data_IF_307678707445
#
_entry.id   IF_307678707445
#
_cell.length_a   1.000
_cell.length_b   1.000
_cell.length_c   1.000
_cell.angle_alpha   90.00
_cell.angle_beta   90.00
_cell.angle_gamma   90.00
#
_symmetry.space_group_name_H-M   'P 1'
#
loop_
_entity.id
_entity.type
_entity.pdbx_description
1 polymer ?
#
# COMPACT_ATOMS: atom_id res chain seq x y z
N UNK A 1 -1.63 11.64 14.25
CA UNK A 1 -1.25 11.54 13.09
C UNK A 1 -1.26 9.87 12.92
N UNK A 2 -1.36 8.99 11.53
CA UNK A 2 -1.06 8.32 11.17
C UNK A 2 0.52 8.28 10.81
N UNK A 3 1.26 7.46 11.40
CA UNK A 3 2.99 7.41 11.27
C UNK A 3 3.41 6.12 9.76
N UNK A 4 3.52 7.02 8.58
CA UNK A 4 4.04 5.89 7.80
C UNK A 4 5.16 5.44 7.67
N UNK A 5 5.64 4.07 7.86
CA UNK A 5 6.80 4.20 8.43
C UNK A 5 7.94 3.95 6.62
N UNK A 6 9.42 3.19 6.75
CA UNK A 6 9.82 2.71 5.56
C UNK A 6 9.54 1.40 5.51
N UNK A 7 9.41 0.56 6.64
CA UNK A 7 9.07 -0.70 6.92
C UNK A 7 7.58 -0.94 5.89
N UNK A 8 6.50 -0.07 6.41
CA UNK A 8 4.71 -0.10 5.82
C UNK A 8 4.90 0.01 4.28
N UNK A 9 6.25 0.90 3.92
CA UNK A 9 6.44 1.24 2.72
C UNK A 9 6.95 -0.13 1.85
N UNK A 10 7.87 -1.20 1.96
CA UNK A 10 8.27 -2.32 1.91
C UNK A 10 7.22 -3.40 1.76
N UNK A 11 6.45 -3.29 2.56
CA UNK A 11 5.27 -4.17 3.04
C UNK A 11 4.17 -3.74 1.74
N UNK A 12 3.92 -2.72 1.29
CA UNK A 12 2.96 -2.51 0.13
C UNK A 12 3.75 -2.97 -1.01
N UNK A 13 5.59 -2.69 -1.33
CA UNK A 13 5.73 -3.52 -2.30
C UNK A 13 5.22 -5.21 -2.37
N UNK A 14 5.98 -5.53 -1.19
CA UNK A 14 6.16 -7.45 -1.34
C UNK A 14 4.71 -7.58 -1.98
N UNK A 15 3.56 -6.57 -1.13
CA UNK A 15 2.06 -7.41 -1.65
C UNK A 15 1.59 -7.06 -3.03
N UNK A 16 2.28 -5.81 -3.85
CA UNK A 16 1.64 -5.96 -4.77
C UNK A 16 2.62 -7.28 -5.77
N UNK A 17 4.26 -7.40 -5.44
CA UNK A 17 5.15 -7.94 -6.38
C UNK A 17 4.24 -9.26 -5.73
N UNK A 18 3.72 -9.89 -4.67
CA UNK A 18 3.02 -10.95 -4.94
C UNK A 18 2.05 -11.84 -5.59
N UNK A 19 0.87 -10.14 -5.90
CA UNK A 19 -0.12 -10.63 -6.47
C UNK A 19 -0.01 -10.27 -8.17
N UNK A 20 1.36 -10.19 -8.33
CA UNK A 20 1.87 -10.11 -9.45
C UNK A 20 1.56 -8.70 -10.46
N UNK A 21 1.37 -7.86 -9.99
CA UNK A 21 1.20 -6.76 -10.80
C UNK A 21 2.15 -5.36 -10.79
N UNK A 22 2.20 -4.74 -11.54
CA UNK A 22 2.62 -4.02 -12.09
C UNK A 22 2.31 -2.72 -11.18
N UNK A 23 2.84 -1.57 -10.84
CA UNK A 23 2.89 -0.36 -10.21
C UNK A 23 1.82 0.61 -10.99
N UNK A 24 1.72 0.05 -12.24
CA UNK A 24 0.51 1.08 -12.96
C UNK A 24 -0.60 0.02 -12.80
N UNK A 25 -1.13 -0.81 -12.80
CA UNK A 25 -2.05 -1.44 -12.52
C UNK A 25 -2.53 -1.34 -11.40
N UNK A 26 -1.83 -1.31 -10.46
CA UNK A 26 -2.37 -1.45 -8.85
C UNK A 26 -2.76 0.39 -8.75
N UNK A 27 -2.19 1.26 -10.03
CA UNK A 27 -2.32 2.74 -9.93
C UNK A 27 -4.28 2.55 -10.34
N UNK A 28 -4.35 1.98 -11.51
CA UNK A 28 -5.44 1.83 -12.28
C UNK A 28 -6.49 1.19 -11.57
N UNK A 29 -6.09 0.23 -10.38
CA UNK A 29 -7.48 -0.59 -9.55
C UNK A 29 -8.04 0.22 -8.75
N UNK A 30 -6.64 1.13 -8.48
CA UNK A 30 -7.47 2.07 -7.12
C UNK A 30 -8.47 3.42 -7.94
N UNK A 31 -8.40 3.03 -8.87
CA UNK A 31 -9.16 4.72 -9.79
C UNK A 31 -8.16 5.72 -10.08
N UNK A 32 -6.84 5.94 -9.68
CA UNK A 32 -6.37 7.38 -9.59
C UNK A 32 -5.59 7.22 -10.95
N UNK A 33 -6.02 8.84 -11.72
CA UNK A 33 -5.78 9.26 -12.97
C UNK A 33 -4.42 8.79 -13.68
N UNK A 34 -4.28 7.92 -14.79
CA UNK A 34 -3.21 7.21 -15.29
C UNK A 34 -2.08 7.75 -15.60
N UNK A 35 -1.97 9.48 -15.56
CA UNK A 35 -1.03 10.32 -15.88
C UNK A 35 -0.02 10.43 -14.94
N UNK A 36 -0.51 10.32 -13.78
CA UNK A 36 0.33 10.36 -12.71
C UNK A 36 0.02 9.32 -11.51
N UNK A 37 -0.59 8.38 -11.81
CA UNK A 37 -1.08 6.97 -10.56
C UNK A 37 0.00 6.12 -10.63
N UNK A 38 1.10 5.90 -11.79
CA UNK A 38 2.32 5.23 -11.42
C UNK A 38 3.20 5.99 -10.40
N UNK A 39 3.33 7.03 -10.50
CA UNK A 39 3.98 7.81 -9.62
C UNK A 39 3.76 8.00 -8.12
N UNK A 40 2.73 7.98 -8.08
CA UNK A 40 1.68 7.53 -6.69
C UNK A 40 2.71 6.33 -5.70
N UNK A 41 2.35 5.32 -6.62
CA UNK A 41 2.76 3.79 -6.38
C UNK A 41 4.38 3.86 -5.75
N UNK A 42 4.93 4.31 -6.86
CA UNK A 42 6.86 4.50 -6.66
C UNK A 42 6.97 5.08 -5.89
N UNK A 43 6.48 6.41 -5.05
CA UNK A 43 6.47 7.39 -3.92
C UNK A 43 6.15 7.01 -2.62
N UNK A 44 4.93 5.77 -2.71
CA UNK A 44 4.34 5.15 -1.65
C UNK A 44 5.26 4.11 -1.11
N UNK A 45 5.72 3.41 -1.97
CA UNK A 45 6.68 1.98 -2.04
C UNK A 45 8.58 2.84 -1.82
N UNK A 46 8.47 3.44 -1.68
CA UNK A 46 9.85 4.31 -1.60
C UNK A 46 9.79 4.53 -0.16
N UNK A 47 8.64 4.98 0.45
CA UNK A 47 8.50 5.61 1.52
C UNK A 47 8.30 6.73 1.53
N UNK A 48 8.59 7.85 0.41
CA UNK A 48 8.64 9.19 0.27
C UNK A 48 7.24 10.01 0.82
N UNK A 49 6.24 9.31 -0.08
CA UNK A 49 4.68 9.96 0.87
C UNK A 49 4.98 9.77 2.66
N UNK A 50 5.15 11.22 2.97
CA UNK A 50 5.23 11.55 4.51
C UNK A 50 3.93 10.86 5.34
N UNK A 51 3.03 11.35 4.78
CA UNK A 51 1.49 11.12 5.43
C UNK A 51 0.59 10.54 4.29
N UNK A 52 0.77 9.18 3.69
CA UNK A 52 -0.55 9.09 2.89
C UNK A 52 -1.51 8.92 3.99
N UNK A 53 -3.04 9.02 3.13
CA UNK A 53 -4.35 9.19 3.85
C UNK A 53 -4.35 7.25 4.30
N UNK A 54 -5.10 7.21 5.17
CA UNK A 54 -6.07 5.32 5.53
C UNK A 54 -6.37 5.11 3.95
N UNK A 55 -7.23 6.13 3.72
CA UNK A 55 -7.94 5.35 2.25
C UNK A 55 -6.66 5.16 1.19
N UNK A 56 -5.76 6.11 1.18
CA UNK A 56 -4.95 5.74 0.38
C UNK A 56 -4.18 3.86 0.45
N UNK A 57 -3.94 3.83 1.58
CA UNK A 57 -3.51 2.67 2.46
C UNK A 57 -4.67 1.51 1.90
N UNK A 58 -5.54 1.62 2.10
CA UNK A 58 -6.97 1.01 2.05
C UNK A 58 -6.70 0.35 1.09
N UNK A 59 -7.35 1.36 -0.07
CA UNK A 59 -7.36 1.17 -1.83
C UNK A 59 -6.01 0.66 -2.09
N UNK A 60 -5.00 0.93 -1.54
CA UNK A 60 -4.12 0.06 -2.19
C UNK A 60 -3.94 -1.52 -1.99
N UNK A 61 -4.35 -2.12 -0.53
CA UNK A 61 -4.68 -3.04 -0.16
C UNK A 61 -5.08 -4.03 -1.32
N UNK A 62 -6.46 -3.55 -1.20
CA UNK A 62 -7.76 -3.81 -2.17
C UNK A 62 -7.33 -4.08 -3.45
N UNK A 63 -6.52 -2.95 -4.16
CA UNK A 63 -5.89 -3.33 -5.06
C UNK A 63 -5.20 -4.67 -5.07
N UNK A 64 -4.30 -4.70 -4.81
CA UNK A 64 -3.75 -6.15 -4.23
C UNK A 64 -4.68 -7.60 -3.88
N UNK A 65 -5.60 -7.48 -3.41
CA UNK A 65 -6.18 -8.32 -3.08
C UNK A 65 -5.90 -8.93 -2.00
N UNK A 66 -5.09 -7.53 -1.24
CA UNK A 66 -5.04 -8.03 0.15
C UNK A 66 -6.21 -6.99 1.41
N UNK A 67 -6.39 -8.20 2.46
CA UNK A 67 -6.73 -6.96 3.48
C UNK A 67 -5.95 -6.78 4.93
N UNK A 68 -6.43 -5.52 5.83
CA UNK A 68 -5.85 -5.57 6.55
C UNK A 68 -5.76 -6.94 7.59
N UNK A 69 -5.52 -7.61 8.12
CA UNK A 69 -5.62 -8.65 9.00
C UNK A 69 -4.42 -8.01 9.79
N UNK A 70 -5.19 -7.63 11.03
CA UNK A 70 -4.68 -7.60 12.63
C UNK A 70 -3.38 -7.93 12.70
N UNK A 71 -2.43 -7.72 13.84
CA UNK A 71 -1.96 -8.38 13.89
C UNK A 71 -1.97 -9.78 14.39
N UNK A 72 -1.40 -11.22 13.94
CA UNK A 72 -1.75 -12.08 14.69
C UNK A 72 -2.09 -12.34 16.06
N UNK A 73 -3.40 -12.77 16.42
CA UNK A 73 -3.82 -13.21 17.94
C UNK A 73 -3.19 -14.08 18.94
N UNK A 74 -2.08 -14.85 17.94
CA UNK A 74 -0.43 -14.85 19.00
C UNK A 74 0.36 -13.47 19.48
N UNK A 75 0.33 -12.90 18.59
CA UNK A 75 1.61 -11.53 19.11
C UNK A 75 0.64 -10.42 19.90
N UNK A 76 -0.87 -10.98 20.30
CA UNK A 76 -1.79 -9.99 21.50
C UNK A 76 -1.18 -10.81 23.23
N UNK A 77 -0.17 -9.90 23.84
CA UNK A 77 0.36 -10.84 24.66
C UNK A 77 -0.66 -9.76 25.76
N UNK A 78 -1.93 -10.36 26.97
CA UNK A 78 -2.16 -9.64 27.93
C UNK A 78 -1.91 -8.67 28.42
#
# INVERSE_FOLDING_TARGET
MFNFTKEMAKILRRLRENANLTQKEVATRMGVKTKYGQGLIAQLEMGKVKNPSLRTILDYLCACGASWVGPPEADLKP
#
